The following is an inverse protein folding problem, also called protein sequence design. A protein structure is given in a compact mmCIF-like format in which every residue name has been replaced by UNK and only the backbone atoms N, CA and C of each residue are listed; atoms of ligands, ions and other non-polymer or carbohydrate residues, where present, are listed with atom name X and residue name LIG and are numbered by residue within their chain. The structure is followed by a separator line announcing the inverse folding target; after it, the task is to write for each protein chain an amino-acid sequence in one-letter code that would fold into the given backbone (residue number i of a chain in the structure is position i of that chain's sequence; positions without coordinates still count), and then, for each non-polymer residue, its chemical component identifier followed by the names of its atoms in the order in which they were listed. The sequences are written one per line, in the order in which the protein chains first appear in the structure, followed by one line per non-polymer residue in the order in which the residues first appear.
data_IF_924681005552
#
_entry.id   IF_924681005552
#
_cell.length_a   1.000
_cell.length_b   1.000
_cell.length_c   1.000
_cell.angle_alpha   90.00
_cell.angle_beta   90.00
_cell.angle_gamma   90.00
#
_symmetry.space_group_name_H-M   'P 1'
#
loop_
_entity.id
_entity.type
_entity.pdbx_description
1 polymer ?
#
# COMPACT_ATOMS: atom_id res chain seq x y z
N UNK A 1 8.20 50.83 78.01
CA UNK A 1 8.12 50.52 76.52
C UNK A 1 8.56 49.32 76.38
N UNK A 2 7.72 48.33 75.69
CA UNK A 2 8.50 47.16 75.35
C UNK A 2 8.48 46.84 73.72
N UNK A 3 9.71 46.51 73.97
CA UNK A 3 10.32 45.81 72.72
C UNK A 3 10.52 44.32 72.38
N UNK A 4 9.33 43.79 71.99
CA UNK A 4 9.28 41.96 71.66
C UNK A 4 9.56 41.96 70.14
N UNK A 5 10.52 41.20 69.94
CA UNK A 5 9.89 40.67 68.76
C UNK A 5 10.08 41.09 67.03
N UNK A 6 11.27 40.89 66.85
CA UNK A 6 11.49 41.01 65.07
C UNK A 6 12.70 40.01 64.54
N UNK A 7 13.38 39.49 65.62
CA UNK A 7 14.68 38.64 64.94
C UNK A 7 13.92 37.39 64.80
N UNK A 8 13.01 36.49 65.23
CA UNK A 8 12.74 35.29 65.33
C UNK A 8 11.86 35.25 63.91
N UNK A 9 11.23 36.03 63.51
CA UNK A 9 10.26 35.96 62.42
C UNK A 9 11.18 35.83 60.78
N UNK A 10 12.55 36.19 60.68
CA UNK A 10 13.50 36.44 59.58
C UNK A 10 13.79 35.02 59.38
N UNK A 11 14.34 34.49 60.85
CA UNK A 11 15.08 32.85 61.11
C UNK A 11 14.42 32.19 60.02
N UNK A 12 12.77 32.00 61.27
CA UNK A 12 11.72 31.30 60.31
C UNK A 12 11.62 31.42 58.89
N UNK A 13 11.35 32.62 58.72
CA UNK A 13 11.12 32.58 56.99
C UNK A 13 12.47 32.09 56.24
N UNK A 14 13.21 32.27 56.36
CA UNK A 14 15.09 31.45 55.86
C UNK A 14 14.96 30.23 56.06
N UNK A 15 14.35 29.76 57.02
CA UNK A 15 14.44 28.52 57.09
C UNK A 15 13.26 27.37 56.26
N UNK A 16 11.99 28.43 56.19
CA UNK A 16 10.96 27.57 55.22
C UNK A 16 10.99 28.04 54.30
N UNK A 17 11.54 29.34 53.03
CA UNK A 17 12.62 29.18 52.49
C UNK A 17 13.14 28.24 51.75
N UNK A 18 14.30 27.83 52.25
CA UNK A 18 15.42 27.05 52.39
C UNK A 18 14.74 25.34 52.12
N UNK A 19 14.01 25.26 52.93
CA UNK A 19 13.33 24.20 53.16
C UNK A 19 12.49 23.89 51.80
N UNK A 20 11.29 24.78 51.25
CA UNK A 20 10.83 24.71 49.91
C UNK A 20 12.01 24.28 48.85
N UNK A 21 12.63 25.22 48.96
CA UNK A 21 13.80 24.77 47.63
C UNK A 21 14.50 23.11 47.83
N UNK A 22 14.42 23.21 49.00
CA UNK A 22 15.01 21.37 48.80
C UNK A 22 14.08 20.40 48.66
N UNK A 23 12.81 20.98 49.34
CA UNK A 23 11.86 20.31 48.61
C UNK A 23 11.39 19.98 47.23
N UNK A 24 11.60 21.38 46.35
CA UNK A 24 11.54 21.43 44.95
C UNK A 24 12.63 21.01 44.52
N UNK A 25 13.28 21.15 44.53
CA UNK A 25 15.45 20.29 44.13
C UNK A 25 14.67 18.79 44.26
N UNK A 26 14.12 18.25 45.49
CA UNK A 26 14.09 16.80 45.87
C UNK A 26 13.23 16.25 44.76
N UNK A 27 12.17 16.66 44.89
CA UNK A 27 10.58 16.53 43.80
C UNK A 27 11.04 16.39 41.99
N UNK A 28 12.07 17.73 41.48
CA UNK A 28 12.60 17.88 39.99
C UNK A 28 13.67 16.52 40.08
N UNK A 29 14.41 16.41 40.92
CA UNK A 29 15.41 15.08 41.10
C UNK A 29 14.72 13.67 40.86
N UNK A 30 13.40 13.24 42.13
CA UNK A 30 12.96 12.84 41.78
C UNK A 30 12.14 12.34 40.12
N UNK A 31 11.42 13.66 39.81
CA UNK A 31 11.05 13.24 38.41
C UNK A 31 11.93 13.51 37.30
N UNK A 32 13.16 13.48 37.43
CA UNK A 32 14.41 13.40 36.36
C UNK A 32 14.69 11.85 36.39
N UNK A 33 14.40 11.15 37.57
CA UNK A 33 14.50 9.73 38.17
C UNK A 33 13.66 8.73 37.50
N UNK A 34 12.31 9.24 37.48
CA UNK A 34 11.17 8.58 37.20
C UNK A 34 10.74 8.59 35.81
N UNK A 35 11.52 9.58 35.07
CA UNK A 35 11.49 10.23 33.73
C UNK A 35 12.56 9.07 32.76
N UNK A 36 13.44 8.21 33.49
CA UNK A 36 15.02 7.42 33.04
C UNK A 36 15.82 8.83 32.31
N UNK A 37 15.80 10.03 32.76
CA UNK A 37 16.88 10.84 31.67
C UNK A 37 18.18 10.81 32.90
N UNK A 38 18.55 9.54 32.91
CA UNK A 38 19.64 9.67 33.05
C UNK A 38 20.74 9.61 31.37
N UNK A 39 21.24 10.86 31.75
CA UNK A 39 22.04 11.62 30.22
C UNK A 39 23.21 10.50 30.00
N UNK A 40 23.56 10.11 31.27
CA UNK A 40 24.50 9.33 30.86
C UNK A 40 24.49 6.90 30.58
N UNK A 41 22.91 7.42 30.36
CA UNK A 41 22.06 6.18 29.67
C UNK A 41 21.41 5.95 28.53
N UNK A 42 21.05 7.28 28.39
CA UNK A 42 19.95 7.93 27.44
C UNK A 42 20.24 6.35 26.27
N UNK A 43 19.37 5.47 26.08
CA UNK A 43 19.60 4.89 24.54
C UNK A 43 19.62 5.35 23.82
N UNK A 44 20.79 5.88 22.81
CA UNK A 44 20.53 5.99 21.57
C UNK A 44 19.66 4.92 20.14
N UNK A 45 19.04 3.75 20.86
CA UNK A 45 18.39 3.09 20.21
C UNK A 45 17.38 3.60 19.12
N UNK A 46 17.06 3.92 18.43
CA UNK A 46 15.71 4.26 17.82
C UNK A 46 14.31 3.79 18.17
N UNK A 47 13.34 4.74 18.47
CA UNK A 47 12.13 4.06 18.67
C UNK A 47 11.55 2.76 17.86
N UNK A 48 11.03 2.21 18.46
CA UNK A 48 10.60 0.66 17.48
C UNK A 48 9.71 0.88 16.56
N UNK A 49 9.81 0.23 15.48
CA UNK A 49 8.93 1.05 14.34
C UNK A 49 7.52 0.39 15.40
N UNK A 50 6.56 1.46 14.45
CA UNK A 50 5.21 0.91 14.36
C UNK A 50 4.15 -0.04 13.82
N UNK A 51 3.24 -0.77 14.28
CA UNK A 51 3.10 -1.93 13.19
C UNK A 51 2.60 -1.55 12.01
N UNK A 52 1.84 -0.18 11.66
CA UNK A 52 2.06 0.33 10.12
C UNK A 52 3.35 0.12 9.90
N UNK A 53 4.33 0.72 10.16
CA UNK A 53 5.71 1.28 9.68
C UNK A 53 6.39 -0.47 9.25
N UNK A 54 6.13 -1.66 10.41
CA UNK A 54 6.75 -2.74 10.19
C UNK A 54 6.10 -3.77 9.04
N UNK A 55 5.00 -3.19 9.04
CA UNK A 55 4.02 -4.04 7.36
C UNK A 55 4.48 -3.53 6.38
N UNK A 56 4.77 -1.93 6.29
CA UNK A 56 4.54 -1.03 5.29
C UNK A 56 6.78 -1.89 5.12
N UNK A 57 7.11 -1.79 5.99
CA UNK A 57 8.87 -2.33 5.85
C UNK A 57 8.88 -3.58 5.19
N UNK A 58 7.99 -4.94 5.27
CA UNK A 58 7.73 -6.23 4.65
C UNK A 58 7.94 -5.80 3.32
N UNK A 59 6.59 -5.24 2.71
CA UNK A 59 6.16 -4.82 1.48
C UNK A 59 7.66 -4.17 0.62
N UNK A 60 8.05 -3.08 1.05
CA UNK A 60 9.34 -2.41 0.87
C UNK A 60 10.46 -3.29 0.75
N UNK A 61 11.01 -3.88 1.73
CA UNK A 61 12.17 -4.80 1.21
C UNK A 61 11.37 -5.80 0.12
N UNK A 62 10.68 -6.61 0.25
CA UNK A 62 10.59 -7.52 -1.08
C UNK A 62 10.39 -6.81 -2.45
N UNK A 63 10.15 -5.25 -2.47
CA UNK A 63 9.84 -4.46 -3.41
C UNK A 63 11.05 -4.03 -3.81
N UNK A 64 12.24 -3.77 -2.87
CA UNK A 64 13.45 -3.50 -3.06
C UNK A 64 14.41 -4.20 -3.90
N UNK A 65 14.43 -5.95 -3.52
CA UNK A 65 14.58 -7.04 -3.92
C UNK A 65 14.57 -7.54 -5.00
N UNK A 66 13.34 -6.88 -5.39
CA UNK A 66 12.66 -7.40 -6.50
C UNK A 66 13.11 -6.62 -7.75
N UNK A 67 13.34 -5.08 -7.62
CA UNK A 67 13.83 -4.14 -8.18
C UNK A 67 15.80 -4.58 -8.76
N UNK A 68 16.50 -4.98 -7.49
CA UNK A 68 17.55 -5.38 -7.56
C UNK A 68 17.70 -6.47 -8.24
N UNK A 69 17.13 -7.71 -8.38
CA UNK A 69 16.60 -8.21 -9.33
C UNK A 69 16.21 -8.35 -10.62
N UNK A 70 15.08 -7.15 -10.96
CA UNK A 70 14.69 -6.71 -12.17
C UNK A 70 16.36 -6.03 -13.15
N UNK A 71 16.98 -5.37 -12.43
CA UNK A 71 17.68 -4.55 -12.88
C UNK A 71 18.79 -5.52 -13.30
N UNK A 72 19.26 -6.71 -12.17
CA UNK A 72 20.34 -7.62 -12.89
C UNK A 72 20.08 -8.66 -13.88
N UNK A 73 19.00 -8.15 -14.48
CA UNK A 73 17.94 -9.16 -15.15
C UNK A 73 17.59 -8.43 -16.38
N UNK A 74 17.90 -7.44 -16.60
CA UNK A 74 17.60 -6.32 -17.73
C UNK A 74 16.18 -6.16 -17.67
N UNK A 75 15.59 -6.48 -17.14
CA UNK A 75 13.46 -6.81 -17.04
C UNK A 75 13.03 -5.16 -16.47
N UNK A 76 13.59 -3.93 -17.68
CA UNK A 76 12.91 -2.63 -17.06
C UNK A 76 12.03 -2.36 -16.85
N UNK A 77 10.57 -2.60 -17.57
CA UNK A 77 9.51 -2.72 -16.97
C UNK A 77 9.15 -2.92 -15.78
N UNK A 78 9.57 -3.98 -14.97
CA UNK A 78 9.49 -4.08 -13.83
C UNK A 78 10.63 -3.83 -13.18
N UNK A 79 11.55 -3.22 -13.32
CA UNK A 79 12.76 -2.56 -12.37
C UNK A 79 12.11 -1.36 -12.10
N UNK A 80 11.12 -0.33 -13.33
CA UNK A 80 10.50 0.65 -13.46
C UNK A 80 9.53 0.87 -12.12
N UNK A 81 8.51 0.11 -12.72
CA UNK A 81 7.65 -0.17 -11.64
C UNK A 81 7.41 0.00 -10.21
N UNK A 82 8.58 -1.31 -9.56
CA UNK A 82 9.30 -1.21 -8.58
C UNK A 82 9.82 -0.15 -8.00
N UNK A 83 10.71 0.93 -8.34
CA UNK A 83 11.12 1.91 -8.32
C UNK A 83 9.68 2.67 -8.00
N UNK A 84 9.21 2.85 -8.69
CA UNK A 84 7.80 3.59 -8.18
C UNK A 84 7.17 3.14 -7.12
N UNK A 85 6.73 1.76 -7.23
CA UNK A 85 6.52 1.59 -5.79
C UNK A 85 7.29 1.76 -4.39
N UNK A 86 8.82 1.65 -4.42
CA UNK A 86 9.18 2.18 -3.68
C UNK A 86 9.56 3.81 -3.22
N UNK A 87 9.21 4.71 -4.06
CA UNK A 87 9.45 5.83 -4.10
C UNK A 87 7.87 6.07 -3.58
N UNK A 88 6.64 5.53 -3.40
CA UNK A 88 5.25 5.78 -2.76
C UNK A 88 5.40 4.95 -1.44
N UNK A 89 5.74 3.94 -1.40
CA UNK A 89 6.29 3.20 0.24
C UNK A 89 6.97 4.38 1.14
N UNK A 90 7.79 5.04 0.53
CA UNK A 90 8.88 5.78 1.30
C UNK A 90 9.80 5.42 1.54
N UNK A 91 10.62 4.11 0.60
CA UNK A 91 11.90 3.11 0.66
C UNK A 91 11.78 2.05 1.57
N UNK A 92 12.83 1.80 1.92
CA UNK A 92 13.62 0.65 2.72
C UNK A 92 13.73 1.50 3.79
N UNK A 93 13.15 1.46 4.68
CA UNK A 93 13.58 2.29 6.50
C UNK A 93 14.90 1.70 6.68
N UNK A 94 15.80 2.39 7.39
CA UNK A 94 17.10 2.22 8.05
C UNK A 94 16.71 3.12 9.73
N UNK A 95 17.28 2.20 10.58
CA UNK A 95 17.21 3.39 12.08
C UNK A 95 18.39 4.02 11.81
N UNK A 96 19.27 4.00 11.49
CA UNK A 96 20.76 5.54 11.18
C UNK A 96 21.18 5.03 9.30
N UNK A 97 20.43 6.05 8.79
CA UNK A 97 20.76 6.18 7.08
C UNK A 97 22.13 6.87 6.99
N UNK A 98 22.25 7.42 8.04
CA UNK A 98 23.94 8.45 7.88
C UNK A 98 24.70 7.47 8.38
N UNK A 99 24.43 6.34 8.85
CA UNK A 99 25.31 5.36 9.73
C UNK A 99 24.76 5.65 11.15
N UNK A 100 25.24 4.38 12.16
CA UNK A 100 24.73 3.71 13.46
C UNK A 100 25.90 4.57 13.88
N UNK A 101 25.82 5.42 15.58
CA UNK A 101 26.37 5.64 16.25
C UNK A 101 27.41 4.43 16.71
N UNK A 102 28.43 4.88 17.40
CA UNK A 102 29.53 3.96 17.88
C UNK A 102 29.05 3.12 18.81
N UNK A 103 29.38 2.13 18.60
CA UNK A 103 28.77 0.35 19.60
C UNK A 103 27.14 0.08 19.25
N UNK A 104 26.49 0.89 18.04
CA UNK A 104 25.20 -0.02 17.22
C UNK A 104 25.29 -0.14 15.93
N UNK A 105 24.25 -1.15 14.84
CA UNK A 105 24.45 -1.42 13.25
C UNK A 105 23.34 -1.60 13.03
N UNK A 106 22.68 -0.89 12.09
CA UNK A 106 21.31 -1.05 11.48
C UNK A 106 21.36 -2.61 11.49
N UNK A 107 19.99 -3.03 11.39
CA UNK A 107 19.79 -4.87 11.12
C UNK A 107 20.18 -4.91 10.31
N UNK A 108 20.39 -5.87 9.54
CA UNK A 108 21.05 -6.75 8.27
C UNK A 108 19.49 -6.71 7.57
N UNK A 109 20.08 -5.77 6.62
CA UNK A 109 18.67 -6.38 5.29
C UNK A 109 19.23 -7.12 4.42
N UNK A 110 18.53 -7.96 4.12
CA UNK A 110 18.84 -8.61 2.67
C UNK A 110 18.26 -8.28 1.57
N UNK A 111 19.06 -7.39 0.54
CA UNK A 111 18.54 -6.43 -0.73
C UNK A 111 19.09 -7.19 -1.63
N UNK A 112 19.98 -8.37 -1.38
CA UNK A 112 20.61 -9.06 -2.50
C UNK A 112 20.50 -10.28 -2.87
N UNK A 113 19.69 -10.26 -4.42
CA UNK A 113 19.13 -11.69 -4.15
C UNK A 113 20.34 -12.53 -4.78
N UNK A 114 19.69 -13.62 -3.98
CA UNK A 114 20.87 -14.81 -3.64
C UNK A 114 21.22 -15.77 -5.21
N UNK A 115 20.04 -15.74 -5.81
CA UNK A 115 19.89 -16.32 -7.48
C UNK A 115 19.02 -15.14 -8.28
N UNK A 116 19.80 -15.01 -9.42
CA UNK A 116 18.67 -14.02 -10.35
C UNK A 116 18.23 -14.55 -11.34
N UNK A 117 16.90 -15.17 -11.55
CA UNK A 117 16.23 -15.52 -12.22
C UNK A 117 15.25 -15.45 -13.13
N UNK A 118 14.53 -15.38 -14.35
CA UNK A 118 13.05 -14.56 -14.23
C UNK A 118 11.98 -15.34 -13.17
N UNK A 119 12.42 -16.57 -13.02
CA UNK A 119 11.49 -17.47 -11.68
C UNK A 119 11.35 -16.51 -10.50
N UNK A 120 12.35 -16.58 -10.08
CA UNK A 120 12.81 -16.12 -8.35
C UNK A 120 12.17 -14.35 -8.96
N UNK A 121 12.39 -13.60 -9.99
CA UNK A 121 11.48 -12.43 -10.29
C UNK A 121 10.02 -12.63 -10.09
N UNK A 122 9.49 -13.52 -10.48
CA UNK A 122 8.22 -13.75 -10.42
C UNK A 122 7.66 -14.45 -9.56
N UNK A 123 8.38 -15.09 -8.90
CA UNK A 123 8.21 -15.56 -7.51
C UNK A 123 7.63 -14.28 -6.40
N UNK A 124 9.07 -13.13 -6.46
CA UNK A 124 9.24 -11.89 -5.53
C UNK A 124 7.46 -11.11 -5.98
N UNK A 125 7.25 -10.98 -7.68
CA UNK A 125 6.21 -10.16 -7.47
C UNK A 125 5.18 -10.88 -6.90
N UNK A 126 4.82 -12.13 -7.32
CA UNK A 126 3.70 -13.09 -6.73
C UNK A 126 3.50 -12.25 -4.92
N UNK A 127 4.72 -12.36 -4.37
CA UNK A 127 4.84 -12.39 -2.89
C UNK A 127 4.34 -10.95 -2.53
N UNK A 128 5.09 -10.07 -3.46
CA UNK A 128 4.40 -9.20 -2.74
C UNK A 128 3.03 -8.38 -3.00
N UNK A 129 2.61 -9.07 -4.03
CA UNK A 129 0.95 -8.90 -4.26
C UNK A 129 0.18 -9.59 -3.23
N UNK A 130 0.86 -10.74 -2.28
CA UNK A 130 -0.21 -11.51 -1.07
C UNK A 130 0.01 -10.83 0.04
N UNK A 131 1.20 -10.04 -0.21
CA UNK A 131 1.59 -9.45 0.95
C UNK A 131 0.61 -8.10 1.12
N UNK A 132 0.97 -7.24 0.16
CA UNK A 132 0.07 -6.04 -0.49
C UNK A 132 -1.57 -6.06 -0.35
N UNK A 133 -2.07 -6.86 -0.76
CA UNK A 133 -3.04 -7.61 -0.38
C UNK A 133 -3.65 -7.67 1.30
N UNK A 134 -2.92 -8.44 1.55
CA UNK A 134 -2.98 -8.63 3.37
C UNK A 134 -2.67 -7.74 3.99
N UNK A 135 -1.95 -6.43 3.63
CA UNK A 135 -1.41 -5.54 4.70
C UNK A 135 -2.93 -4.42 5.00
N UNK A 136 -2.77 -4.37 6.32
CA UNK A 136 -3.63 -3.61 6.85
C UNK A 136 -4.06 -2.30 7.39
N UNK A 137 -2.69 -1.89 7.48
CA UNK A 137 -2.35 -0.38 8.16
C UNK A 137 -1.83 -0.25 6.49
N UNK A 138 -1.39 -0.21 5.62
CA UNK A 138 -1.03 0.46 4.37
C UNK A 138 -2.86 0.78 3.55
N UNK A 139 -2.88 2.12 3.18
CA UNK A 139 -4.08 2.21 2.36
C UNK A 139 -4.10 1.55 1.34
N UNK A 140 -5.52 1.33 1.39
CA UNK A 140 -6.30 0.25 0.78
C UNK A 140 -5.88 0.22 -0.72
N UNK A 141 -6.35 1.86 -1.47
CA UNK A 141 -6.02 1.86 -2.68
C UNK A 141 -5.01 1.22 -3.10
N UNK A 142 -3.67 1.94 -2.58
CA UNK A 142 -2.53 1.67 -3.22
C UNK A 142 -1.81 0.33 -3.05
N UNK A 143 -2.27 -0.90 -1.56
CA UNK A 143 -2.32 -1.62 -1.49
C UNK A 143 -2.70 -2.88 -2.97
N UNK A 144 -4.16 -2.24 -3.18
CA UNK A 144 -4.61 -2.97 -4.26
C UNK A 144 -3.79 -2.65 -5.49
N UNK A 145 -3.53 -1.35 -5.69
CA UNK A 145 -2.86 -1.11 -7.09
C UNK A 145 -1.55 -1.42 -7.30
N UNK A 146 -0.71 -1.68 -5.86
CA UNK A 146 0.69 -2.63 -6.43
C UNK A 146 0.05 -3.97 -6.33
N UNK A 147 -0.74 -4.55 -5.62
CA UNK A 147 -1.34 -5.66 -5.72
C UNK A 147 -1.19 -6.44 -7.21
N UNK A 148 -2.14 -5.55 -8.02
CA UNK A 148 -2.75 -6.02 -9.34
C UNK A 148 -1.49 -5.91 -10.20
N UNK A 149 -0.60 -4.21 -10.10
CA UNK A 149 0.49 -4.15 -10.92
C UNK A 149 1.77 -5.18 -10.55
N UNK A 150 1.60 -5.83 -9.65
CA UNK A 150 2.55 -7.29 -9.14
C UNK A 150 1.79 -8.20 -9.95
N UNK A 151 0.69 -8.75 -10.12
CA UNK A 151 0.32 -9.89 -11.07
C UNK A 151 0.52 -9.56 -12.38
N UNK A 152 0.27 -8.43 -12.52
CA UNK A 152 0.31 -7.77 -14.17
C UNK A 152 1.46 -8.40 -14.86
N UNK A 153 2.74 -7.81 -14.39
CA UNK A 153 4.19 -8.01 -14.53
C UNK A 153 4.34 -9.56 -14.09
N UNK A 154 3.95 -10.24 -13.07
CA UNK A 154 4.34 -11.50 -13.11
C UNK A 154 3.87 -12.47 -14.38
N UNK A 155 2.60 -12.13 -14.88
CA UNK A 155 2.10 -12.83 -15.94
C UNK A 155 2.74 -11.96 -17.41
N UNK A 156 3.34 -11.24 -17.51
CA UNK A 156 4.31 -10.85 -18.75
C UNK A 156 5.99 -12.07 -18.78
N UNK A 157 6.09 -11.99 -17.27
CA UNK A 157 7.06 -12.88 -16.91
C UNK A 157 7.56 -14.49 -17.30
N UNK A 158 6.09 -14.91 -18.18
CA UNK A 158 5.78 -16.08 -18.40
C UNK A 158 5.17 -17.21 -16.89
N UNK A 159 4.64 -16.23 -16.39
CA UNK A 159 3.64 -16.48 -15.05
C UNK A 159 2.59 -17.21 -15.80
N UNK A 160 2.19 -18.80 -15.14
CA UNK A 160 0.65 -19.10 -15.51
C UNK A 160 -0.14 -18.41 -15.04
N UNK A 161 -0.84 -17.67 -16.54
CA UNK A 161 -2.30 -16.56 -16.09
C UNK A 161 -2.89 -17.06 -15.10
N UNK A 162 -3.11 -18.82 -14.64
CA UNK A 162 -4.53 -19.17 -13.50
C UNK A 162 -4.25 -18.72 -12.37
N UNK A 163 -2.67 -19.24 -12.36
CA UNK A 163 -1.90 -18.86 -10.90
C UNK A 163 -2.06 -17.91 -10.50
N UNK A 164 -1.20 -16.72 -11.45
CA UNK A 164 -0.86 -15.70 -11.17
C UNK A 164 -1.87 -14.94 -11.04
N UNK A 165 -3.01 -14.37 -11.84
CA UNK A 165 -4.08 -13.84 -11.46
C UNK A 165 -5.19 -14.30 -10.72
N UNK A 166 -5.02 -15.39 -10.51
CA UNK A 166 -6.69 -16.62 -9.49
C UNK A 166 -7.79 -16.38 -10.39
N UNK A 167 -8.82 -16.91 -9.63
CA UNK A 167 -9.95 -16.50 -10.65
C UNK A 167 -10.84 -15.81 -8.75
N UNK A 168 -11.23 -14.89 -9.47
CA UNK A 168 -11.92 -13.72 -8.34
C UNK A 168 -13.33 -14.46 -7.79
N UNK A 169 -13.18 -14.06 -6.81
CA UNK A 169 -14.85 -14.11 -5.85
C UNK A 169 -15.76 -13.26 -6.02
N UNK A 170 -16.21 -13.10 -7.29
CA UNK A 170 -17.13 -12.23 -7.61
C UNK A 170 -18.19 -11.88 -7.16
N UNK A 171 -18.79 -12.93 -6.75
CA UNK A 171 -19.92 -13.01 -5.36
C UNK A 171 -19.99 -11.94 -4.65
N UNK A 172 -18.52 -11.67 -3.48
CA UNK A 172 -17.92 -11.39 -2.74
C UNK A 172 -17.86 -9.60 -3.05
N UNK A 173 -16.79 -9.87 -4.55
CA UNK A 173 -16.48 -8.38 -4.86
C UNK A 173 -18.18 -7.45 -5.41
N UNK A 174 -18.90 -8.14 -5.92
CA UNK A 174 -20.32 -7.28 -6.36
C UNK A 174 -20.94 -6.82 -5.47
N UNK A 175 -21.12 -7.64 -4.05
CA UNK A 175 -21.29 -7.11 -3.03
C UNK A 175 -20.96 -5.82 -2.34
N UNK A 176 -19.87 -5.54 -2.31
CA UNK A 176 -18.55 -4.70 -2.10
C UNK A 176 -19.08 -3.40 -3.34
N UNK A 177 -19.41 -3.83 -4.22
CA UNK A 177 -19.46 -2.77 -5.39
C UNK A 177 -20.99 -2.04 -5.52
N UNK A 178 -21.83 -2.46 -4.29
CA UNK A 178 -23.48 -1.76 -4.38
C UNK A 178 -23.71 -0.49 -5.22
N UNK A 179 -23.20 0.22 -5.61
CA UNK A 179 -23.71 1.83 -5.84
C UNK A 179 -23.74 1.71 -8.04
N UNK A 180 -24.91 2.34 -8.01
CA UNK A 180 -25.25 1.49 -9.49
C UNK A 180 -24.59 2.60 -10.23
N UNK A 181 -23.58 3.79 -9.74
CA UNK A 181 -22.67 4.54 -10.94
C UNK A 181 -21.67 3.14 -11.04
N UNK A 182 -21.07 2.61 -10.39
CA UNK A 182 -20.22 1.01 -10.33
C UNK A 182 -20.89 0.32 -11.15
N UNK A 183 -22.27 -0.30 -11.04
CA UNK A 183 -22.84 -1.07 -12.40
C UNK A 183 -22.71 -0.31 -13.71
N UNK A 184 -23.17 1.27 -13.56
CA UNK A 184 -23.07 1.62 -15.32
C UNK A 184 -21.90 1.81 -15.44
N UNK A 185 -20.71 1.97 -14.82
CA UNK A 185 -19.34 2.15 -15.45
C UNK A 185 -18.35 0.91 -15.70
N UNK A 186 -19.39 -0.18 -15.16
CA UNK A 186 -18.64 -1.31 -15.55
C UNK A 186 -19.07 -2.21 -16.72
N UNK A 187 -20.82 -1.86 -16.68
CA UNK A 187 -21.69 -2.25 -18.26
C UNK A 187 -20.77 -1.54 -19.64
N UNK A 188 -20.72 -0.10 -18.92
CA UNK A 188 -20.34 0.80 -20.25
C UNK A 188 -18.41 -0.05 -20.77
N UNK A 189 -18.02 -0.23 -20.11
CA UNK A 189 -16.79 -0.92 -20.25
C UNK A 189 -16.90 -2.32 -20.79
N UNK A 190 -18.08 -3.06 -20.12
CA UNK A 190 -18.33 -4.67 -21.02
C UNK A 190 -18.67 -4.27 -22.15
N UNK A 191 -19.47 -3.17 -22.63
CA UNK A 191 -20.26 -2.84 -24.25
C UNK A 191 -18.90 -2.47 -25.19
N UNK A 192 -17.79 -1.98 -24.74
CA UNK A 192 -16.45 -1.25 -25.01
C UNK A 192 -15.92 -2.43 -25.66
N UNK A 193 -15.46 -3.27 -24.85
CA UNK A 193 -15.07 -4.67 -24.75
C UNK A 193 -15.91 -5.79 -25.92
N UNK A 194 -17.25 -5.64 -26.00
CA UNK A 194 -17.80 -6.10 -27.03
C UNK A 194 -17.72 -5.55 -28.40
N UNK A 195 -17.82 -4.18 -28.54
CA UNK A 195 -16.97 -3.61 -29.83
C UNK A 195 -15.75 -3.88 -29.88
N UNK A 196 -14.98 -3.97 -29.20
CA UNK A 196 -13.60 -4.77 -29.57
C UNK A 196 -13.22 -5.71 -30.13
N UNK A 197 -14.41 -6.60 -29.15
CA UNK A 197 -14.38 -7.77 -30.09
C UNK A 197 -14.84 -8.36 -31.55
N UNK A 198 -15.62 -7.30 -31.80
CA UNK A 198 -16.00 -7.21 -33.43
C UNK A 198 -15.42 -6.66 -34.01
N UNK A 199 -14.16 -6.21 -33.24
CA UNK A 199 -12.75 -5.25 -34.51
C UNK A 199 -11.95 -6.23 -34.39
N UNK A 200 -10.83 -6.44 -33.37
CA UNK A 200 -9.72 -7.18 -33.33
C UNK A 200 -9.46 -8.58 -33.34
N UNK A 201 -8.45 -8.87 -33.76
CA UNK A 201 -7.56 -10.19 -33.66
C UNK A 201 -7.80 -11.47 -33.27
N UNK A 202 -7.82 -10.24 -31.71
CA UNK A 202 -7.63 -11.36 -30.33
C UNK A 202 -9.35 -11.00 -29.92
N UNK A 203 -9.95 -12.01 -30.44
CA UNK A 203 -11.20 -12.19 -30.28
C UNK A 203 -11.60 -12.61 -29.21
N UNK A 204 -10.75 -14.25 -29.19
CA UNK A 204 -11.28 -14.85 -27.74
C UNK A 204 -10.74 -14.19 -26.44
N UNK A 205 -9.83 -13.57 -26.38
CA UNK A 205 -9.29 -12.57 -25.48
C UNK A 205 -10.26 -11.60 -25.07
N UNK A 206 -11.14 -10.95 -25.55
CA UNK A 206 -11.93 -10.06 -25.99
C UNK A 206 -13.00 -10.45 -25.11
N UNK A 207 -13.49 -11.88 -25.29
CA UNK A 207 -14.87 -12.55 -25.05
C UNK A 207 -14.80 -12.95 -23.88
N UNK A 208 -13.39 -13.30 -23.35
CA UNK A 208 -13.42 -13.69 -22.03
C UNK A 208 -13.34 -12.30 -20.93
N UNK A 209 -13.19 -11.61 -21.32
CA UNK A 209 -13.32 -9.78 -20.26
C UNK A 209 -14.43 -9.77 -20.44
N UNK A 210 -15.40 -9.76 -21.62
CA UNK A 210 -16.85 -9.54 -21.76
C UNK A 210 -17.36 -10.08 -20.93
N UNK A 211 -17.29 -11.86 -20.71
CA UNK A 211 -17.97 -12.62 -20.06
C UNK A 211 -17.29 -12.37 -18.39
N UNK A 212 -16.20 -11.88 -18.34
CA UNK A 212 -15.93 -11.62 -16.84
C UNK A 212 -16.61 -10.56 -16.03
N UNK A 213 -16.57 -9.59 -16.84
CA UNK A 213 -17.46 -8.35 -16.92
C UNK A 213 -19.25 -8.66 -16.59
N UNK A 214 -20.11 -9.54 -17.83
CA UNK A 214 -20.94 -9.82 -17.21
C UNK A 214 -21.45 -10.48 -16.26
N UNK A 215 -20.82 -11.32 -15.95
CA UNK A 215 -21.12 -11.79 -14.65
C UNK A 215 -20.81 -11.34 -13.59
N UNK A 216 -19.88 -10.27 -13.28
CA UNK A 216 -19.71 -9.39 -12.04
C UNK A 216 -21.07 -8.24 -12.30
N UNK A 217 -21.16 -7.96 -13.50
CA UNK A 217 -22.72 -6.61 -13.30
C UNK A 217 -23.94 -7.73 -12.72
N UNK A 218 -23.76 -9.02 -13.53
CA UNK A 218 -25.40 -9.94 -13.00
C UNK A 218 -24.76 -10.24 -11.52
N UNK A 219 -24.25 -10.34 -10.82
CA UNK A 219 -23.44 -10.78 -9.39
C UNK A 219 -23.84 -9.36 -8.52
N UNK A 220 -23.80 -8.25 -9.04
CA UNK A 220 -24.17 -7.22 -8.74
C UNK A 220 -25.71 -6.75 -8.32
N UNK A 221 -26.06 -6.95 -9.52
CA UNK A 221 -28.14 -7.10 -9.23
C UNK A 221 -28.31 -8.18 -8.36
N UNK A 222 -27.71 -9.13 -8.45
CA UNK A 222 -28.16 -10.64 -7.62
C UNK A 222 -28.00 -9.91 -6.37
N UNK A 223 -27.14 -9.55 -5.82
CA UNK A 223 -26.17 -8.51 -4.43
C UNK A 223 -27.90 -7.24 -4.13
N UNK A 224 -28.10 -7.18 -5.05
CA UNK A 224 -29.50 -5.56 -4.65
C UNK A 224 -28.97 -4.64 -4.76
N UNK A 225 -28.08 -4.86 -6.00
CA UNK A 225 -27.72 -2.91 -6.92
C UNK A 225 -29.01 -2.67 -7.74
N UNK A 226 -29.72 -1.61 -7.46
CA UNK A 226 -30.59 -1.54 -8.60
C UNK A 226 -30.09 -1.46 -10.21
N UNK A 227 -30.75 -2.26 -11.23
CA UNK A 227 -30.36 -2.22 -12.40
C UNK A 227 -30.22 -1.07 -13.40
N UNK A 228 -29.10 0.03 -13.22
CA UNK A 228 -29.12 0.70 -13.91
C UNK A 228 -28.36 0.46 -15.58
N UNK A 229 -28.35 -0.52 -16.03
CA UNK A 229 -27.60 -0.87 -17.47
C UNK A 229 -28.19 0.19 -18.39
N UNK A 230 -27.47 0.71 -18.86
CA UNK A 230 -27.68 1.64 -20.17
C UNK A 230 -27.48 0.28 -21.48
N UNK A 231 -29.12 0.18 -22.18
CA UNK A 231 -28.66 -0.17 -23.73
C UNK A 231 -27.40 -0.33 -24.75
N UNK A 232 -27.41 1.07 -24.51
CA UNK A 232 -26.36 2.01 -25.35
C UNK A 232 -25.07 2.27 -24.75
N UNK A 233 -23.95 1.99 -24.50
CA UNK A 233 -22.62 2.41 -23.92
C UNK A 233 -22.25 4.10 -24.80
N UNK A 234 -22.21 4.87 -23.97
CA UNK A 234 -21.57 6.23 -24.87
C UNK A 234 -20.70 5.89 -25.87
N UNK A 235 -20.04 6.27 -26.43
CA UNK A 235 -18.34 6.33 -27.46
C UNK A 235 -17.35 6.75 -26.59
N UNK A 236 -16.56 5.74 -26.62
CA UNK A 236 -15.28 5.45 -26.06
C UNK A 236 -14.81 6.78 -25.99
N UNK A 237 -14.29 7.50 -24.60
CA UNK A 237 -13.76 8.75 -24.21
C UNK A 237 -12.47 8.87 -24.87
N UNK A 238 -11.89 9.92 -25.68
CA UNK A 238 -10.92 10.07 -25.99
C UNK A 238 -9.69 9.86 -24.99
N UNK A 239 -8.98 8.97 -25.10
CA UNK A 239 -7.53 8.49 -24.04
C UNK A 239 -8.20 7.74 -23.07
N UNK A 240 -9.08 7.16 -22.58
CA UNK A 240 -9.43 6.28 -22.13
C UNK A 240 -9.68 4.89 -22.14
N UNK A 241 -9.19 3.46 -22.28
CA UNK A 241 -9.06 2.60 -22.59
C UNK A 241 -10.64 1.83 -21.81
N UNK A 242 -11.25 0.55 -22.06
CA UNK A 242 -11.95 -0.06 -21.10
C UNK A 242 -11.36 -0.44 -19.92
N UNK A 243 -10.16 -1.13 -20.26
CA UNK A 243 -9.53 -1.46 -18.99
C UNK A 243 -8.98 -0.75 -17.85
N UNK A 244 -9.11 0.51 -18.41
CA UNK A 244 -8.66 1.90 -17.70
C UNK A 244 -9.65 2.03 -16.88
N UNK A 245 -10.92 1.97 -17.00
CA UNK A 245 -12.21 2.46 -16.75
C UNK A 245 -12.78 1.63 -15.57
N UNK A 246 -12.33 0.29 -15.78
CA UNK A 246 -12.83 -0.84 -14.86
C UNK A 246 -11.57 -0.84 -13.58
N UNK A 247 -10.32 -0.65 -14.12
CA UNK A 247 -9.40 -0.32 -13.19
C UNK A 247 -9.22 0.80 -12.07
N UNK A 248 -9.73 2.06 -12.77
CA UNK A 248 -10.18 3.11 -12.11
C UNK A 248 -11.41 2.97 -11.44
N UNK A 249 -12.23 2.28 -11.78
CA UNK A 249 -13.53 2.08 -11.09
C UNK A 249 -13.84 1.12 -10.07
N UNK A 250 -12.39 0.29 -9.82
CA UNK A 250 -12.53 -1.08 -8.90
C UNK A 250 -11.37 -0.65 -7.73
N UNK A 251 -10.36 0.52 -8.42
CA UNK A 251 -9.69 0.81 -7.30
C UNK A 251 -9.76 1.72 -6.55
N UNK A 252 -11.15 2.40 -7.07
CA UNK A 252 -11.51 3.64 -6.35
C UNK A 252 -12.14 2.84 -5.04
N UNK A 253 -13.18 1.65 -5.71
CA UNK A 253 -13.90 0.98 -4.26
C UNK A 253 -13.03 0.21 -3.00
N UNK A 254 -11.33 -0.15 -3.53
CA UNK A 254 -10.92 -0.54 -3.08
C UNK A 254 -10.35 0.53 -1.29
N UNK A 255 -10.86 1.47 -1.25
CA UNK A 255 -10.61 2.26 -0.59
C UNK A 255 -10.85 2.09 1.20
N UNK A 256 -11.70 1.32 1.45
CA UNK A 256 -11.74 0.60 2.63
C UNK A 256 -12.21 -1.00 2.35
N UNK A 257 -11.37 -1.49 1.36
CA UNK A 257 -11.79 -2.79 1.01
C UNK A 257 -11.15 -3.68 2.39
N UNK A 258 -12.41 -4.90 2.93
CA UNK A 258 -10.75 -5.52 3.44
C UNK A 258 -10.12 -6.64 2.80
N UNK A 259 -8.81 -7.01 3.21
CA UNK A 259 -8.29 -7.97 2.53
C UNK A 259 -8.81 -9.00 1.49
N UNK A 260 -9.83 -9.68 2.09
CA UNK A 260 -10.38 -10.55 0.71
C UNK A 260 -11.39 -10.09 -0.73
N UNK A 261 -12.06 -8.38 -0.10
CA UNK A 261 -12.20 -7.64 -1.55
C UNK A 261 -11.06 -7.75 -2.06
N UNK A 262 -9.88 -7.07 -1.47
CA UNK A 262 -8.61 -6.41 -2.31
C UNK A 262 -8.34 -7.42 -2.94
N UNK A 263 -7.76 -8.90 -2.53
CA UNK A 263 -7.49 -10.29 -3.12
C UNK A 263 -8.85 -10.21 -3.95
N UNK A 264 -9.79 -10.15 -4.13
CA UNK A 264 -10.63 -10.55 -5.59
C UNK A 264 -10.56 -9.72 -6.71
N UNK A 265 -10.43 -8.05 -6.02
CA UNK A 265 -10.34 -6.76 -6.96
C UNK A 265 -9.10 -7.21 -7.56
N UNK A 266 -8.19 -7.43 -7.31
CA UNK A 266 -7.06 -7.63 -7.96
C UNK A 266 -6.66 -8.71 -8.65
N UNK A 267 -7.12 -10.27 -8.46
CA UNK A 267 -7.51 -11.01 -9.03
C UNK A 267 -8.43 -10.72 -10.48
N UNK A 268 -9.23 -10.01 -10.14
CA UNK A 268 -10.30 -9.60 -11.70
C UNK A 268 -9.41 -8.63 -12.02
N UNK A 269 -8.65 -7.97 -11.88
CA UNK A 269 -8.03 -6.21 -13.05
C UNK A 269 -6.91 -7.29 -13.21
N UNK A 270 -6.18 -8.30 -12.65
CA UNK A 270 -4.98 -8.87 -13.45
C UNK A 270 -5.79 -9.62 -14.53
N UNK A 271 -6.84 -10.60 -14.85
CA UNK A 271 -7.89 -10.77 -15.63
C UNK A 271 -8.41 -10.25 -17.13
N UNK A 272 -8.68 -8.89 -16.27
CA UNK A 272 -8.71 -7.52 -17.26
C UNK A 272 -7.97 -7.02 -18.24
N UNK A 273 -7.17 -6.92 -17.58
CA UNK A 273 -5.69 -6.12 -18.13
C UNK A 273 -4.77 -7.27 -18.89
N UNK A 274 -5.02 -8.59 -18.95
CA UNK A 274 -3.97 -9.23 -19.52
C UNK A 274 -4.36 -8.72 -20.91
N UNK A 275 -3.05 -8.72 -21.55
CA UNK A 275 -2.80 -8.58 -22.85
C UNK A 275 -2.79 -6.95 -22.98
N UNK A 276 -2.32 -6.67 -21.58
CA UNK A 276 -1.83 -4.67 -22.16
C UNK A 276 -1.00 -4.16 -21.15
N UNK A 277 -0.04 -3.39 -21.66
CA UNK A 277 0.99 -3.06 -20.89
C UNK A 277 0.15 -2.79 -19.28
N UNK A 278 1.52 -3.19 -18.84
CA UNK A 278 1.04 -2.96 -17.10
C UNK A 278 1.62 -2.12 -16.74
N UNK A 279 0.60 -0.80 -16.17
CA UNK A 279 0.97 0.32 -15.21
C UNK A 279 1.36 -0.23 -14.13
N UNK A 280 2.93 0.67 -13.17
CA UNK A 280 2.98 0.56 -12.11
C UNK A 280 2.25 0.10 -11.13
N UNK A 281 1.31 1.42 -11.21
CA UNK A 281 0.14 1.72 -9.77
C UNK A 281 -1.35 2.08 -10.96
N UNK A 282 -1.47 0.68 -11.07
CA UNK A 282 -2.46 1.06 -11.93
C UNK A 282 -3.85 1.40 -11.43
N UNK A 283 -4.82 2.30 -12.05
CA UNK A 283 -6.31 2.66 -10.89
C UNK A 283 -5.72 4.21 -10.11
N UNK A 284 -4.07 4.51 -9.88
CA UNK A 284 -3.86 5.46 -9.25
C UNK A 284 -3.19 6.43 -10.27
N UNK A 285 -3.53 7.99 -10.52
CA UNK A 285 -3.13 8.42 -11.13
C UNK A 285 -2.21 8.98 -11.03
N UNK A 286 -1.04 8.75 -11.26
CA UNK A 286 0.09 9.35 -11.40
C UNK A 286 0.70 9.72 -12.41
N UNK A 287 0.30 11.20 -12.62
CA UNK A 287 0.65 12.20 -13.34
C UNK A 287 2.06 12.21 -13.18
N UNK A 288 2.92 11.25 -13.72
CA UNK A 288 4.34 11.88 -14.24
C UNK A 288 4.04 12.28 -15.63
N UNK A 289 3.51 13.56 -15.93
CA UNK A 289 3.55 14.59 -16.33
C UNK A 289 4.75 16.10 -16.06
N UNK A 290 5.68 14.97 -15.99
CA UNK A 290 7.58 16.22 -15.19
C UNK A 290 8.17 16.39 -16.98
N UNK A 291 7.45 17.65 -17.35
CA UNK A 291 8.96 18.69 -18.13
C UNK A 291 9.10 18.18 -19.49
#
# INVERSE_FOLDING_TARGET
MTKRSTTMSTIASWLHFSGIIIVLCSLFALGLVTMDTRWENASLAPDAPSDAEKERQEIAVVVAQTNNLAHKLNQTATETATQQWLDTLGGVWVPWPNGAPRGYKNPPLNLQPETATPETLAANLQDISKKAVAARELDSMLATSIATGARQLATQLGGDYHDVCQTPDLPALAKHLSKTSSLAALETARQWYEHQAATTAERARAIEKVNLLTRLTENMIDSGTPDSRAALAPTEAAGTTPAQLVTATLIKHAENAPAKIREATAAFLCRISAGTTPEALPGLVVENSGK
#
